data_IF_685192174494
#
_entry.id   IF_685192174494
#
_cell.length_a   1.000
_cell.length_b   1.000
_cell.length_c   1.000
_cell.angle_alpha   90.00
_cell.angle_beta   90.00
_cell.angle_gamma   90.00
#
_symmetry.space_group_name_H-M   'P 1'
#
loop_
_entity.id
_entity.type
_entity.pdbx_description
1 polymer ?
#
# COMPACT_ATOMS: atom_id res chain seq x y z
N UNK A 1 -45.78 -47.91 22.90
CA UNK A 1 -45.12 -48.10 21.63
C UNK A 1 -45.32 -46.34 21.44
N UNK A 2 -44.25 -45.60 21.95
CA UNK A 2 -43.85 -44.38 22.06
C UNK A 2 -42.39 -44.16 22.49
N UNK A 3 -41.41 -43.55 22.08
CA UNK A 3 -40.92 -42.85 20.65
C UNK A 3 -39.84 -42.95 20.43
N UNK A 4 -39.08 -43.53 19.23
CA UNK A 4 -38.33 -43.05 18.76
C UNK A 4 -37.43 -42.10 18.10
N UNK A 5 -36.61 -41.05 18.21
CA UNK A 5 -35.90 -40.34 17.64
C UNK A 5 -36.22 -39.24 16.66
N UNK A 6 -36.31 -37.64 17.98
CA UNK A 6 -36.28 -37.04 16.51
C UNK A 6 -34.67 -36.39 16.85
N UNK A 7 -33.82 -36.41 15.84
CA UNK A 7 -32.59 -36.00 15.39
C UNK A 7 -32.29 -35.50 14.13
N UNK A 8 -33.33 -34.27 13.47
CA UNK A 8 -32.97 -33.57 12.42
C UNK A 8 -32.58 -32.19 12.58
N UNK A 9 -31.99 -31.25 13.09
CA UNK A 9 -31.21 -29.93 12.86
C UNK A 9 -31.21 -29.74 11.35
N UNK A 10 -31.63 -28.94 11.00
CA UNK A 10 -30.67 -27.94 9.96
C UNK A 10 -29.81 -28.55 8.55
N UNK A 11 -30.67 -28.67 7.60
CA UNK A 11 -29.79 -28.76 6.29
C UNK A 11 -29.52 -27.53 6.40
N UNK A 12 -28.16 -27.36 5.97
CA UNK A 12 -27.50 -26.34 4.94
C UNK A 12 -28.40 -25.32 3.87
N UNK A 13 -28.39 -24.17 4.45
CA UNK A 13 -28.74 -23.25 3.53
C UNK A 13 -27.78 -22.24 3.06
N UNK A 14 -26.50 -22.49 2.53
CA UNK A 14 -26.01 -21.52 1.89
C UNK A 14 -25.68 -22.36 0.65
N UNK A 15 -25.41 -21.13 -0.59
CA UNK A 15 -25.75 -21.30 -2.32
C UNK A 15 -26.79 -21.00 -3.09
N UNK A 16 -26.95 -19.67 -3.12
CA UNK A 16 -28.00 -19.15 -4.27
C UNK A 16 -27.93 -17.63 -3.98
N UNK A 17 -26.43 -17.29 -4.29
CA UNK A 17 -26.04 -15.96 -4.18
C UNK A 17 -25.03 -15.74 -5.54
N UNK A 18 -25.22 -16.36 -7.02
CA UNK A 18 -24.51 -16.15 -7.84
C UNK A 18 -24.86 -14.75 -8.38
N UNK A 19 -24.03 -13.46 -7.91
CA UNK A 19 -24.20 -12.33 -9.38
C UNK A 19 -23.67 -12.80 -10.41
N UNK A 20 -24.19 -12.95 -11.40
CA UNK A 20 -24.22 -12.75 -12.79
C UNK A 20 -23.82 -10.92 -12.99
N UNK A 21 -22.06 -10.96 -12.57
CA UNK A 21 -21.57 -10.08 -13.46
C UNK A 21 -21.68 -10.68 -14.78
N UNK A 22 -22.69 -9.46 -15.74
CA UNK A 22 -22.55 -9.84 -17.37
C UNK A 22 -20.67 -10.22 -17.53
N UNK A 23 -20.80 -11.07 -19.01
CA UNK A 23 -19.56 -11.02 -19.50
C UNK A 23 -18.99 -9.59 -19.94
N UNK A 24 -17.77 -8.97 -19.68
CA UNK A 24 -16.91 -8.33 -19.93
C UNK A 24 -16.50 -8.21 -21.76
N UNK A 25 -17.21 -7.40 -22.04
CA UNK A 25 -16.89 -7.01 -24.09
C UNK A 25 -15.87 -6.23 -24.02
N UNK A 26 -14.79 -6.42 -24.47
CA UNK A 26 -13.71 -5.87 -24.52
C UNK A 26 -13.79 -4.46 -26.05
N UNK A 27 -14.99 -5.30 -26.57
CA UNK A 27 -15.29 -4.13 -27.65
C UNK A 27 -16.08 -3.11 -27.13
N UNK A 28 -17.15 -3.36 -26.75
CA UNK A 28 -18.06 -2.17 -26.11
C UNK A 28 -17.67 -1.51 -24.59
N UNK A 29 -16.89 -2.41 -24.17
CA UNK A 29 -16.51 -1.54 -22.51
C UNK A 29 -14.80 -1.43 -22.27
N UNK A 30 -14.73 -0.18 -23.01
CA UNK A 30 -13.45 0.48 -23.05
C UNK A 30 -13.60 0.57 -21.19
N UNK A 31 -12.45 -0.31 -20.83
CA UNK A 31 -12.41 0.11 -19.59
C UNK A 31 -11.52 1.45 -19.73
N UNK A 32 -12.00 2.48 -19.78
CA UNK A 32 -11.53 3.80 -20.55
C UNK A 32 -11.09 4.25 -18.95
N UNK A 33 -9.55 3.82 -19.02
CA UNK A 33 -8.99 4.15 -18.12
C UNK A 33 -9.01 5.67 -17.31
N UNK A 34 -9.75 5.65 -16.49
CA UNK A 34 -10.36 7.29 -16.26
C UNK A 34 -8.98 7.65 -15.48
N UNK A 35 -8.25 8.56 -15.58
CA UNK A 35 -7.41 9.12 -15.13
C UNK A 35 -8.08 10.25 -14.44
N UNK A 36 -7.62 9.97 -13.28
CA UNK A 36 -8.53 10.65 -11.49
C UNK A 36 -6.91 11.07 -11.19
N UNK A 37 -6.55 12.47 -11.56
CA UNK A 37 -6.00 12.98 -11.19
C UNK A 37 -6.51 13.65 -10.20
N UNK A 38 -5.34 13.61 -8.69
CA UNK A 38 -5.87 13.96 -7.66
C UNK A 38 -5.01 15.23 -7.21
N UNK A 39 -4.45 15.83 -8.46
CA UNK A 39 -3.87 17.36 -8.31
C UNK A 39 -5.23 18.15 -8.03
N UNK A 40 -5.08 19.35 -7.09
CA UNK A 40 -6.28 19.72 -6.60
C UNK A 40 -7.60 19.56 -6.12
N UNK A 41 -7.67 17.99 -5.86
CA UNK A 41 -8.59 17.22 -5.91
C UNK A 41 -9.85 17.71 -5.15
N UNK A 42 -11.37 18.36 -5.64
CA UNK A 42 -12.28 18.90 -4.93
C UNK A 42 -11.73 20.21 -4.87
N UNK A 43 -11.10 20.87 -5.25
CA UNK A 43 -10.22 22.12 -5.02
C UNK A 43 -9.38 22.35 -3.57
N UNK A 44 -9.11 21.21 -3.00
CA UNK A 44 -7.97 20.94 -1.86
C UNK A 44 -6.77 21.52 -2.65
N UNK A 45 -6.21 22.74 -1.49
CA UNK A 45 -4.87 22.98 -2.03
C UNK A 45 -3.30 22.25 -1.44
N UNK A 46 -4.46 21.62 -0.58
CA UNK A 46 -2.98 20.74 0.62
C UNK A 46 -2.79 18.98 -1.03
N UNK A 47 -3.33 19.21 -2.27
CA UNK A 47 -3.44 17.83 -2.89
C UNK A 47 -2.62 18.74 -4.32
N UNK A 48 -2.34 20.00 -4.03
CA UNK A 48 -1.78 20.71 -5.15
C UNK A 48 -0.12 19.71 -5.45
N UNK A 49 0.37 19.69 -6.23
CA UNK A 49 1.20 18.80 -7.27
C UNK A 49 1.31 17.44 -6.74
N UNK A 50 0.20 16.84 -6.62
CA UNK A 50 0.50 15.46 -5.98
C UNK A 50 0.51 14.29 -6.72
N UNK A 51 -0.28 14.84 -7.98
CA UNK A 51 0.20 13.43 -9.55
C UNK A 51 2.35 14.08 -9.75
N UNK A 52 2.67 14.77 -9.19
CA UNK A 52 4.22 14.85 -9.40
C UNK A 52 4.98 13.65 -9.04
N UNK A 53 4.27 13.67 -7.73
CA UNK A 53 4.98 11.84 -6.89
C UNK A 53 4.04 10.97 -7.39
N UNK A 54 5.28 10.07 -8.54
CA UNK A 54 5.09 9.02 -9.18
C UNK A 54 4.12 8.97 -10.68
N UNK A 55 3.55 10.34 -10.80
CA UNK A 55 2.54 10.69 -11.89
C UNK A 55 1.03 10.19 -11.71
N UNK A 56 -0.10 10.67 -12.08
CA UNK A 56 -1.56 10.56 -12.38
C UNK A 56 -1.68 9.28 -12.30
N UNK A 57 -1.10 8.41 -13.32
CA UNK A 57 -1.31 6.68 -13.06
C UNK A 57 -0.42 5.83 -12.27
N UNK A 58 0.41 6.55 -11.50
CA UNK A 58 1.16 5.60 -10.26
C UNK A 58 0.83 5.90 -9.04
N UNK A 59 -0.25 5.71 -8.83
CA UNK A 59 -1.10 6.26 -7.33
C UNK A 59 -0.14 5.07 -6.05
N UNK A 60 -0.22 3.34 -6.70
CA UNK A 60 0.64 3.14 -5.52
C UNK A 60 1.34 3.10 -5.74
N UNK A 61 3.10 4.32 -6.15
CA UNK A 61 4.40 4.25 -6.42
C UNK A 61 4.95 2.77 -7.13
N UNK A 62 4.03 2.25 -7.88
CA UNK A 62 4.91 0.66 -7.92
C UNK A 62 5.65 1.29 -8.91
N UNK A 63 6.98 1.05 -8.82
CA UNK A 63 8.14 0.96 -10.42
C UNK A 63 8.46 -0.09 -10.85
N UNK A 64 8.35 -0.80 -11.81
CA UNK A 64 8.23 -1.57 -12.45
C UNK A 64 10.06 -2.04 -13.32
N UNK A 65 10.82 -0.99 -13.29
CA UNK A 65 12.02 -1.08 -13.68
C UNK A 65 13.03 -1.03 -12.49
N UNK A 66 13.02 -2.48 -12.22
CA UNK A 66 14.12 -3.20 -10.91
C UNK A 66 15.63 -2.22 -11.51
N UNK A 67 16.03 -1.15 -10.74
CA UNK A 67 17.49 -1.42 -10.72
C UNK A 67 17.66 -2.21 -9.83
N UNK A 68 18.46 -3.33 -10.15
CA UNK A 68 19.58 -3.97 -9.23
C UNK A 68 20.70 -3.53 -9.55
N UNK A 69 21.14 -2.58 -8.54
CA UNK A 69 22.58 -2.56 -8.07
C UNK A 69 23.11 -3.61 -7.69
N UNK A 70 23.91 -4.49 -8.09
CA UNK A 70 24.76 -5.78 -7.68
C UNK A 70 25.49 -4.73 -6.85
N UNK A 71 25.36 -4.93 -5.72
CA UNK A 71 26.19 -4.47 -4.84
C UNK A 71 26.05 -6.10 -3.57
N UNK A 72 26.90 -6.39 -3.08
CA UNK A 72 27.64 -7.30 -1.97
C UNK A 72 27.01 -8.45 -1.55
N UNK A 73 26.53 -9.06 -1.48
CA UNK A 73 25.97 -10.58 -0.95
C UNK A 73 24.75 -10.13 0.35
N UNK A 74 23.60 -9.90 -0.16
CA UNK A 74 22.46 -9.38 0.75
C UNK A 74 22.67 -10.66 1.38
N UNK A 75 23.72 -11.02 2.84
CA UNK A 75 23.49 -11.89 3.84
C UNK A 75 22.02 -11.66 4.25
N UNK A 76 21.06 -12.46 4.26
CA UNK A 76 19.71 -12.68 5.25
C UNK A 76 20.39 -12.82 6.50
N UNK A 77 20.26 -12.45 7.22
CA UNK A 77 20.62 -12.63 8.89
C UNK A 77 19.42 -12.57 9.28
N UNK A 78 19.65 -13.70 10.25
CA UNK A 78 18.49 -14.38 10.94
C UNK A 78 18.56 -14.01 12.41
N UNK A 79 17.30 -12.97 12.38
CA UNK A 79 17.26 -11.89 13.40
C UNK A 79 15.80 -12.71 13.96
N UNK A 80 15.10 -12.59 15.47
CA UNK A 80 13.74 -12.75 15.63
C UNK A 80 13.05 -12.15 15.50
N UNK A 81 12.15 -13.05 15.29
CA UNK A 81 10.53 -12.21 13.93
C UNK A 81 10.59 -11.34 15.50
N UNK A 82 10.50 -10.95 16.60
CA UNK A 82 10.15 -10.15 17.34
C UNK A 82 11.17 -8.75 17.36
N UNK A 83 11.92 -8.75 16.96
CA UNK A 83 13.03 -7.68 16.50
C UNK A 83 12.83 -7.10 15.45
N UNK A 84 12.21 -7.66 14.45
CA UNK A 84 11.70 -7.36 12.79
C UNK A 84 10.43 -6.67 13.21
N UNK A 85 9.96 -7.30 13.91
CA UNK A 85 8.05 -6.38 14.18
C UNK A 85 8.38 -5.03 15.36
N UNK A 86 8.83 -5.25 16.39
CA UNK A 86 9.48 -3.62 16.56
C UNK A 86 10.12 -2.93 16.02
N UNK A 87 11.02 -3.36 15.20
CA UNK A 87 11.54 -2.20 13.97
C UNK A 87 10.14 -1.64 13.16
N UNK A 88 9.35 -2.64 12.32
CA UNK A 88 7.86 -2.12 11.80
C UNK A 88 7.25 -1.75 12.34
N UNK A 89 7.00 -1.71 13.72
CA UNK A 89 5.88 -0.94 14.58
C UNK A 89 6.60 0.42 14.82
N UNK A 90 7.97 0.87 15.17
CA UNK A 90 8.35 2.20 14.65
C UNK A 90 8.22 2.84 13.46
N UNK A 91 8.37 2.31 12.46
CA UNK A 91 8.19 2.91 10.93
C UNK A 91 6.50 3.10 10.98
N UNK A 92 5.35 2.25 11.23
CA UNK A 92 4.11 2.48 11.26
C UNK A 92 4.05 3.76 12.08
N UNK A 93 4.70 3.77 13.33
CA UNK A 93 4.16 5.31 14.51
C UNK A 93 4.68 6.44 13.28
N UNK A 94 6.61 6.30 12.93
CA UNK A 94 6.54 6.82 11.97
C UNK A 94 5.79 7.65 11.02
N UNK A 95 5.15 7.09 10.58
CA UNK A 95 4.12 7.35 9.02
C UNK A 95 3.21 7.98 9.35
N UNK A 96 2.71 7.35 10.75
CA UNK A 96 1.21 8.27 11.86
C UNK A 96 1.70 9.62 11.76
N UNK A 97 3.02 9.91 12.14
CA UNK A 97 3.56 10.96 12.48
C UNK A 97 3.81 11.77 11.72
N UNK A 98 3.88 11.67 10.77
CA UNK A 98 4.77 12.25 9.22
C UNK A 98 3.29 12.82 8.51
N UNK A 99 2.06 11.71 8.99
CA UNK A 99 0.91 12.26 8.03
C UNK A 99 0.58 13.55 9.01
N UNK A 100 0.04 13.01 10.54
CA UNK A 100 -0.73 13.67 11.49
C UNK A 100 0.21 15.43 11.71
N UNK A 101 1.25 15.32 11.78
CA UNK A 101 2.14 16.25 11.82
C UNK A 101 1.84 17.30 10.84
N UNK A 102 2.49 16.87 9.07
CA UNK A 102 2.22 17.52 8.27
C UNK A 102 1.73 17.98 7.25
N UNK A 103 0.46 17.26 7.93
CA UNK A 103 -0.91 17.55 6.78
C UNK A 103 -2.14 17.84 7.52
N UNK A 104 -2.83 19.09 7.38
CA UNK A 104 -4.19 19.40 8.22
C UNK A 104 -4.91 18.99 8.00
N UNK A 105 -5.65 18.64 6.41
CA UNK A 105 -6.77 18.50 6.12
C UNK A 105 -6.65 16.96 6.19
N UNK A 106 -8.06 16.28 6.88
CA UNK A 106 -8.46 15.13 6.65
C UNK A 106 -8.50 13.77 6.05
N UNK A 107 -9.10 14.74 4.28
CA UNK A 107 -9.43 14.17 3.03
C UNK A 107 -7.76 13.57 2.98
N UNK A 108 -7.03 14.62 2.80
CA UNK A 108 -5.84 14.74 2.21
C UNK A 108 -4.75 13.66 3.13
N UNK A 109 -4.65 13.40 4.73
CA UNK A 109 -4.61 12.65 5.65
C UNK A 109 -5.10 11.17 4.79
N UNK A 110 -5.97 11.11 4.76
CA UNK A 110 -6.78 9.58 4.62
C UNK A 110 -6.24 9.05 2.90
N UNK A 111 -6.25 10.17 1.93
CA UNK A 111 -5.30 9.58 0.54
C UNK A 111 -4.07 9.66 0.44
N UNK A 112 -3.31 10.16 1.41
CA UNK A 112 -2.20 9.62 1.43
C UNK A 112 -1.69 8.51 2.30
N UNK A 113 -2.68 8.15 3.53
CA UNK A 113 -1.97 7.20 3.76
C UNK A 113 -2.94 6.18 2.89
N UNK A 114 -3.88 6.18 2.68
CA UNK A 114 -4.51 5.07 1.58
C UNK A 114 -3.51 4.43 0.51
N UNK A 115 -2.40 5.64 -0.01
CA UNK A 115 -1.96 5.56 -0.70
C UNK A 115 -0.82 4.85 -0.24
N UNK A 116 0.26 5.12 1.25
CA UNK A 116 1.27 4.12 1.50
C UNK A 116 0.88 2.61 1.98
N UNK A 117 -0.49 2.69 2.24
CA UNK A 117 -0.91 1.54 2.19
C UNK A 117 -1.27 0.30 1.46
N UNK A 118 -1.66 0.97 0.19
CA UNK A 118 -1.37 0.28 -1.47
C UNK A 118 -0.16 -0.06 -2.16
N UNK A 119 0.86 0.88 -1.54
CA UNK A 119 2.20 0.68 -2.08
C UNK A 119 2.97 -0.52 -0.73
N UNK A 120 2.91 -0.47 -0.07
CA UNK A 120 3.32 -1.18 0.86
C UNK A 120 2.62 -2.92 0.57
N UNK A 121 1.61 -2.66 0.13
CA UNK A 121 0.71 -4.17 -0.35
C UNK A 121 1.21 -4.74 -1.45
N UNK A 122 1.58 -4.09 -2.08
CA UNK A 122 2.51 -4.45 -3.51
C UNK A 122 3.50 -5.65 -3.13
N UNK A 123 3.98 -5.43 -2.06
CA UNK A 123 5.63 -6.00 -1.64
C UNK A 123 5.19 -7.97 -1.10
N UNK A 124 3.76 -7.60 -0.45
CA UNK A 124 3.38 -8.93 -0.66
C UNK A 124 3.96 -9.94 -1.73
N UNK A 125 3.44 -9.56 -3.22
CA UNK A 125 3.57 -10.47 -4.19
C UNK A 125 4.57 -10.93 -4.76
N UNK A 126 5.94 -9.29 -4.24
CA UNK A 126 7.61 -9.75 -4.15
C UNK A 126 7.57 -11.04 -3.14
N UNK A 127 7.33 -10.43 -2.26
CA UNK A 127 8.00 -11.95 -1.54
C UNK A 127 7.33 -13.29 -1.45
N UNK A 128 6.22 -13.30 -2.04
CA UNK A 128 5.13 -14.60 -3.04
C UNK A 128 5.65 -14.74 -4.26
N UNK A 129 6.97 -14.07 -4.77
CA UNK A 129 7.43 -14.69 -6.03
C UNK A 129 6.46 -14.58 -7.10
N UNK A 130 5.31 -13.83 -7.00
CA UNK A 130 3.76 -13.67 -7.82
C UNK A 130 4.06 -12.64 -8.64
N UNK A 131 4.70 -11.11 -8.43
CA UNK A 131 4.97 -10.41 -9.15
C UNK A 131 5.79 -10.50 -10.44
N UNK A 132 7.13 -11.49 -10.88
CA UNK A 132 7.87 -11.63 -11.51
C UNK A 132 9.01 -10.89 -11.04
N UNK A 133 9.31 -10.05 -9.96
CA UNK A 133 9.83 -9.24 -9.06
C UNK A 133 10.73 -9.94 -8.57
N UNK A 134 12.16 -9.66 -7.92
CA UNK A 134 12.53 -10.33 -6.52
C UNK A 134 12.19 -8.93 -5.95
N UNK A 135 11.83 -9.71 -4.08
CA UNK A 135 11.70 -9.18 -2.98
C UNK A 135 12.72 -8.14 -2.67
N UNK A 136 12.84 -7.11 -2.78
CA UNK A 136 13.93 -6.10 -2.49
C UNK A 136 14.05 -4.70 -1.85
N UNK A 137 14.72 -3.54 -2.07
CA UNK A 137 14.04 -2.27 -1.56
C UNK A 137 15.11 -1.49 -2.20
N UNK A 138 14.56 -0.15 -2.69
CA UNK A 138 15.17 0.90 -3.03
C UNK A 138 16.40 1.63 -2.04
N UNK A 139 17.88 0.86 -2.69
CA UNK A 139 18.81 1.62 -1.30
C UNK A 139 18.89 3.50 -1.36
N UNK A 140 18.81 3.53 -2.57
CA UNK A 140 18.81 4.90 -2.50
C UNK A 140 17.91 6.10 -1.81
N UNK A 141 16.55 5.33 -1.51
CA UNK A 141 15.75 6.07 -1.12
C UNK A 141 16.11 5.47 0.53
N UNK A 142 16.04 4.66 0.58
CA UNK A 142 16.38 4.21 2.09
C UNK A 142 17.55 5.09 2.62
N UNK A 143 18.85 5.32 2.25
CA UNK A 143 19.47 6.18 2.36
C UNK A 143 19.13 7.40 3.33
N UNK A 144 18.13 7.91 2.65
CA UNK A 144 17.57 9.38 2.97
C UNK A 144 17.07 9.14 4.40
N UNK A 145 16.76 7.98 4.60
CA UNK A 145 16.09 7.98 6.73
C UNK A 145 16.60 8.77 7.51
N UNK A 146 17.78 9.15 7.48
CA UNK A 146 18.47 10.02 8.26
C UNK A 146 17.48 11.85 8.10
N UNK A 147 17.03 12.02 7.03
CA UNK A 147 17.22 13.12 6.29
C UNK A 147 15.53 14.03 6.92
N UNK A 148 14.39 13.02 7.63
CA UNK A 148 13.84 13.14 8.02
C UNK A 148 13.34 13.85 9.17
N UNK A 149 14.51 13.89 9.52
CA UNK A 149 14.45 14.95 10.72
C UNK A 149 15.85 15.77 10.97
N UNK A 150 15.55 16.65 11.09
CA UNK A 150 15.96 17.90 11.47
C UNK A 150 17.58 17.27 12.57
N UNK A 151 18.24 18.25 13.16
CA UNK A 151 19.50 18.00 14.17
C UNK A 151 18.61 18.39 15.24
N UNK A 152 17.19 19.04 15.65
CA UNK A 152 17.17 18.74 17.13
C UNK A 152 15.76 18.00 17.16
N UNK A 153 15.91 16.72 16.21
CA UNK A 153 14.55 15.79 16.21
C UNK A 153 13.12 15.88 15.84
N UNK A 154 13.20 17.45 14.99
CA UNK A 154 11.89 18.02 14.33
C UNK A 154 11.91 17.12 13.16
N UNK A 155 10.69 16.80 12.35
CA UNK A 155 10.35 16.66 11.36
C UNK A 155 10.71 17.34 10.17
N UNK A 156 11.60 17.13 9.37
CA UNK A 156 12.18 18.28 7.96
C UNK A 156 10.72 18.54 7.37
N UNK A 157 11.03 19.43 6.23
CA UNK A 157 10.17 20.12 5.33
C UNK A 157 10.94 20.10 4.32
N UNK A 158 11.90 19.34 4.19
CA UNK A 158 12.81 19.90 2.74
C UNK A 158 12.01 18.15 2.08
N UNK A 159 12.04 18.55 0.56
CA UNK A 159 11.88 17.24 -0.45
C UNK A 159 13.66 16.83 -0.75
N UNK A 160 13.37 15.51 -0.67
CA UNK A 160 14.51 14.55 -0.75
C UNK A 160 15.15 13.62 -1.82
N UNK A 161 13.26 13.42 -2.43
CA UNK A 161 13.04 12.65 -3.76
C UNK A 161 11.71 13.65 -5.06
#
# INVERSE_FOLDING_TARGET
MFAKISFSLFVVSALAGSSFAAPFNPQTQSLARRYISFNDWHGLSSLSGFDNFYGSENFSGEISTQVVEQEQEVVCHSLSVEIIQQKLLVLQEMAKQIITEQICDVETQTIVFQQYISASSHFTSDIMHTSGISAGYDSSIVSHHSDLYSSDGSLSTVSYI
#
